data_IF_477307628673
#
_entry.id   IF_477307628673
#
_cell.length_a   1.000
_cell.length_b   1.000
_cell.length_c   1.000
_cell.angle_alpha   90.00
_cell.angle_beta   90.00
_cell.angle_gamma   90.00
#
_symmetry.space_group_name_H-M   'P 1'
#
loop_
_entity.id
_entity.type
_entity.pdbx_description
1 polymer ?
#
# COMPACT_ATOMS: atom_id res chain seq x y z
N UNK A 1 6.66 -2.21 1.92
CA UNK A 1 5.70 -2.31 2.88
C UNK A 1 4.06 -1.71 2.90
N UNK A 2 4.22 -0.32 2.19
CA UNK A 2 3.13 0.54 1.76
C UNK A 2 2.06 -0.72 0.80
N UNK A 3 2.95 -1.45 -0.07
CA UNK A 3 2.05 -2.90 -0.82
C UNK A 3 1.21 -3.36 0.15
N UNK A 4 2.28 -3.87 1.01
CA UNK A 4 1.72 -5.19 1.74
C UNK A 4 0.30 -4.64 2.64
N UNK A 5 0.36 -3.23 3.22
CA UNK A 5 -0.86 -2.57 4.10
C UNK A 5 -1.88 -2.79 2.82
N UNK A 6 -1.73 -1.79 1.89
CA UNK A 6 -2.79 -1.41 0.37
C UNK A 6 -3.22 -3.05 0.46
N UNK A 7 -2.56 -3.99 -0.06
CA UNK A 7 -2.73 -5.25 -0.27
C UNK A 7 -4.06 -5.79 0.50
N UNK A 8 -3.52 -5.68 2.13
CA UNK A 8 -4.28 -6.00 3.37
C UNK A 8 -6.09 -5.21 3.09
N UNK A 9 -5.90 -3.75 2.90
CA UNK A 9 -7.02 -2.98 2.73
C UNK A 9 -7.93 -3.26 1.76
N UNK A 10 -7.29 -3.82 0.98
CA UNK A 10 -8.04 -4.65 -0.64
C UNK A 10 -8.68 -5.89 -0.04
N UNK A 11 -7.80 -6.81 0.51
CA UNK A 11 -8.58 -7.76 0.89
C UNK A 11 -9.86 -7.66 1.68
N UNK A 12 -9.93 -6.88 2.78
CA UNK A 12 -10.59 -6.51 4.09
C UNK A 12 -12.00 -6.38 3.16
N UNK A 13 -11.82 -5.04 1.95
CA UNK A 13 -13.16 -4.61 1.88
C UNK A 13 -13.39 -5.40 0.52
N UNK A 14 -12.73 -5.95 0.20
CA UNK A 14 -13.40 -7.36 -0.94
C UNK A 14 -14.04 -8.25 0.15
N UNK A 15 -13.95 -8.75 1.29
CA UNK A 15 -14.70 -8.85 2.34
C UNK A 15 -15.83 -8.85 3.11
N UNK A 16 -15.73 -7.33 2.95
CA UNK A 16 -16.92 -6.39 3.66
C UNK A 16 -17.79 -6.28 2.61
N UNK A 17 -17.68 -6.20 1.04
CA UNK A 17 -18.42 -6.08 0.10
C UNK A 17 -18.79 -7.30 0.12
N UNK A 18 -18.78 -8.53 -0.28
CA UNK A 18 -18.69 -9.75 -0.56
C UNK A 18 -19.89 -10.80 0.58
N UNK A 19 -19.44 -10.63 2.20
CA UNK A 19 -19.39 -11.09 2.78
C UNK A 19 -18.54 -12.18 2.90
N UNK A 20 -17.62 -12.27 2.47
CA UNK A 20 -16.81 -13.67 1.81
C UNK A 20 -16.57 -14.38 3.18
N UNK A 21 -16.43 -13.62 4.03
CA UNK A 21 -15.60 -13.81 5.62
C UNK A 21 -17.13 -14.83 6.53
N UNK A 22 -17.91 -14.90 6.03
CA UNK A 22 -19.19 -15.74 6.58
C UNK A 22 -19.20 -17.17 5.86
N UNK A 23 -18.97 -16.84 4.63
CA UNK A 23 -18.69 -18.66 3.90
C UNK A 23 -17.17 -18.48 3.49
N UNK A 24 -16.52 -18.89 3.82
CA UNK A 24 -15.18 -18.60 3.46
C UNK A 24 -14.84 -19.66 2.60
N UNK A 25 -14.60 -19.35 0.81
CA UNK A 25 -14.19 -20.31 -0.12
C UNK A 25 -12.70 -19.93 -0.71
N UNK A 26 -11.89 -21.18 -0.45
CA UNK A 26 -10.31 -20.96 0.32
C UNK A 26 -9.71 -20.75 -1.72
N UNK A 27 -10.39 -20.86 -2.93
CA UNK A 27 -10.25 -20.51 -4.48
C UNK A 27 -10.40 -19.60 -4.57
N UNK A 28 -11.52 -19.21 -4.09
CA UNK A 28 -11.98 -17.43 -4.57
C UNK A 28 -10.76 -16.59 -3.72
N UNK A 29 -10.72 -16.97 -2.18
CA UNK A 29 -9.33 -16.05 -1.65
C UNK A 29 -8.09 -16.37 -2.39
N UNK A 30 -7.84 -17.41 -2.83
CA UNK A 30 -6.43 -17.95 -3.42
C UNK A 30 -6.59 -16.59 -4.77
N UNK A 31 -7.30 -17.19 -5.65
CA UNK A 31 -7.56 -15.81 -6.58
C UNK A 31 -7.41 -14.35 -6.20
N UNK A 32 -8.44 -14.27 -5.66
CA UNK A 32 -8.35 -12.30 -4.99
C UNK A 32 -7.09 -12.48 -4.76
N UNK A 33 -5.99 -13.00 -3.60
CA UNK A 33 -5.30 -12.93 -2.93
C UNK A 33 -3.71 -12.94 -4.27
N UNK A 34 -3.80 -13.32 -5.49
CA UNK A 34 -3.35 -13.31 -6.49
C UNK A 34 -3.30 -12.39 -7.66
N UNK A 35 -5.19 -11.93 -7.54
CA UNK A 35 -5.14 -10.74 -8.55
C UNK A 35 -4.16 -9.25 -6.79
N UNK A 36 -4.40 -9.27 -6.35
CA UNK A 36 -3.89 -8.36 -5.16
C UNK A 36 -2.31 -8.45 -5.09
N UNK A 37 -1.89 -9.42 -5.27
CA UNK A 37 -0.29 -9.58 -5.37
C UNK A 37 0.13 -9.06 -7.08
N UNK A 38 -0.35 -8.98 -7.66
CA UNK A 38 -0.40 -8.81 -9.01
C UNK A 38 -0.39 -7.54 -9.43
N UNK A 39 -0.93 -7.07 -8.64
CA UNK A 39 -1.32 -5.23 -8.45
C UNK A 39 -0.14 -4.58 -8.18
N UNK A 40 0.27 -3.16 -9.32
CA UNK A 40 1.63 -2.18 -8.81
C UNK A 40 0.69 -1.66 -7.89
N UNK A 41 1.54 -0.94 -7.21
CA UNK A 41 1.09 0.09 -5.83
C UNK A 41 0.22 1.47 -6.57
N UNK A 42 0.43 2.22 -7.47
CA UNK A 42 -0.80 2.62 -8.34
C UNK A 42 -1.50 2.33 -8.68
N UNK A 43 -1.72 1.05 -9.33
CA UNK A 43 -3.18 0.28 -9.68
C UNK A 43 -3.64 -0.52 -7.62
N UNK A 44 -3.02 -0.84 -6.87
CA UNK A 44 -3.65 -0.78 -5.58
C UNK A 44 -4.34 0.70 -5.40
N UNK A 45 -3.75 1.33 -4.99
CA UNK A 45 -3.93 2.65 -4.79
C UNK A 45 -5.37 3.63 -5.22
N UNK A 46 -5.18 3.14 -6.66
CA UNK A 46 -6.67 3.21 -7.83
C UNK A 46 -7.41 2.59 -7.38
N UNK A 47 -7.39 1.15 -7.05
CA UNK A 47 -8.90 0.24 -6.81
C UNK A 47 -9.39 0.81 -5.71
N UNK A 48 -8.27 1.25 -4.32
CA UNK A 48 -8.93 1.56 -2.72
C UNK A 48 -9.20 2.28 -3.22
N UNK A 49 -8.91 3.92 -3.94
CA UNK A 49 -9.73 5.28 -3.92
C UNK A 49 -11.01 5.10 -4.46
N UNK A 50 -11.14 4.17 -5.63
CA UNK A 50 -12.21 3.74 -6.36
C UNK A 50 -13.41 2.88 -4.96
N UNK A 51 -12.92 2.11 -4.46
CA UNK A 51 -13.77 1.65 -3.21
C UNK A 51 -14.25 2.30 -2.10
N UNK A 52 -13.24 3.10 -1.58
CA UNK A 52 -13.73 4.00 -0.23
C UNK A 52 -13.70 6.00 -0.55
N UNK A 53 -13.87 5.78 -2.06
CA UNK A 53 -14.22 7.50 -2.01
C UNK A 53 -13.63 7.98 -1.32
N UNK A 54 -12.27 7.67 -1.70
CA UNK A 54 -11.32 8.81 -0.44
C UNK A 54 -11.45 9.85 -0.98
N UNK A 55 -11.21 10.96 0.35
CA UNK A 55 -10.69 12.44 0.42
C UNK A 55 -9.27 12.75 -0.71
N UNK A 56 -9.90 13.74 -1.03
CA UNK A 56 -8.72 14.46 -1.82
C UNK A 56 -7.34 14.53 -1.35
N UNK A 57 -7.23 14.87 -0.57
CA UNK A 57 -5.85 14.71 0.37
C UNK A 57 -4.94 13.54 0.92
N UNK A 58 -6.18 12.17 1.13
CA UNK A 58 -5.37 11.01 1.07
C UNK A 58 -5.49 10.75 -0.76
N UNK A 59 -5.69 11.04 -1.49
CA UNK A 59 -5.29 10.54 -2.54
C UNK A 59 -4.10 11.56 -2.91
N UNK A 60 -3.82 12.98 -2.67
CA UNK A 60 -2.57 13.47 -3.13
C UNK A 60 -1.46 12.65 -2.36
N UNK A 61 -1.85 12.64 -1.30
CA UNK A 61 -0.60 11.70 -0.03
C UNK A 61 0.44 10.34 -0.79
N UNK A 62 -1.19 9.63 -1.42
CA UNK A 62 -0.34 8.57 -1.57
C UNK A 62 0.19 8.81 -2.89
N UNK A 63 -0.66 9.76 -3.99
CA UNK A 63 0.33 10.33 -5.35
C UNK A 63 0.87 10.41 -5.28
N UNK A 64 2.03 11.37 -4.20
CA UNK A 64 3.24 11.63 -4.02
C UNK A 64 4.33 10.90 -3.22
N UNK A 65 3.46 9.63 -2.45
CA UNK A 65 4.25 8.51 -1.66
C UNK A 65 4.59 7.14 -3.22
N UNK A 66 3.78 7.24 -3.96
CA UNK A 66 4.06 6.44 -5.36
C UNK A 66 4.80 7.42 -6.21
N UNK A 67 4.84 8.30 -6.18
CA UNK A 67 6.10 8.96 -6.76
C UNK A 67 7.49 8.74 -6.44
N UNK A 68 7.64 9.17 -4.89
CA UNK A 68 8.59 9.08 -4.01
C UNK A 68 9.39 7.61 -4.41
N UNK A 69 8.44 6.36 -4.48
CA UNK A 69 8.80 4.86 -3.98
C UNK A 69 9.09 4.78 -4.98
N UNK A 70 8.40 5.17 -6.47
CA UNK A 70 8.72 5.05 -8.01
C UNK A 70 10.33 5.33 -8.20
N UNK A 71 10.75 6.86 -7.72
CA UNK A 71 11.80 7.52 -7.98
C UNK A 71 13.08 6.37 -6.94
N UNK A 72 12.68 6.07 -5.99
CA UNK A 72 13.73 4.76 -4.97
C UNK A 72 14.13 4.18 -5.68
N UNK A 73 12.61 3.50 -6.52
CA UNK A 73 13.20 1.66 -6.84
C UNK A 73 13.64 1.90 -8.72
N UNK A 74 13.56 2.54 -8.74
CA UNK A 74 14.19 3.12 -10.56
C UNK A 74 15.48 4.03 -10.76
N UNK A 75 15.40 5.02 -10.13
CA UNK A 75 15.75 6.28 -10.29
C UNK A 75 17.28 6.48 -9.64
N UNK A 76 17.13 6.40 -8.07
CA UNK A 76 17.82 6.38 -6.99
C UNK A 76 19.15 5.72 -7.66
N UNK A 77 19.16 4.62 -7.63
CA UNK A 77 20.70 3.75 -8.11
C UNK A 77 21.06 4.04 -9.66
N UNK A 78 20.07 4.29 -10.23
CA UNK A 78 20.66 4.57 -11.85
C UNK A 78 21.15 5.46 -12.00
N UNK A 79 21.67 6.62 -11.41
CA UNK A 79 21.88 7.99 -11.25
C UNK A 79 23.58 7.57 -11.31
N UNK A 80 23.85 7.29 -10.04
CA UNK A 80 24.88 6.80 -9.84
C UNK A 80 26.10 5.25 -8.88
N UNK A 81 25.86 4.71 -10.34
CA UNK A 81 25.83 3.45 -10.24
C UNK A 81 27.79 3.20 -10.27
N UNK A 82 28.44 4.02 -10.35
CA UNK A 82 29.86 4.26 -10.20
C UNK A 82 30.22 4.96 -9.33
N UNK A 83 29.30 6.07 -9.23
CA UNK A 83 29.67 7.45 -8.32
C UNK A 83 29.40 6.87 -6.65
N UNK A 84 28.66 5.80 -6.28
CA UNK A 84 29.05 5.29 -4.91
C UNK A 84 30.05 5.04 -4.85
N UNK A 85 31.31 5.20 -4.87
CA UNK A 85 32.59 4.57 -4.19
C UNK A 85 33.10 6.41 -3.86
N UNK A 86 32.42 6.92 -4.34
CA UNK A 86 32.89 8.81 -3.90
C UNK A 86 32.08 8.53 -2.49
N UNK A 87 33.06 9.56 -1.35
CA UNK A 87 32.16 9.59 -0.37
C UNK A 87 31.04 10.67 -0.77
N UNK A 88 31.47 11.85 -0.97
CA UNK A 88 30.55 13.13 -1.05
C UNK A 88 29.09 12.57 -2.18
N UNK A 89 28.88 11.66 -2.87
CA UNK A 89 28.39 11.48 -3.98
C UNK A 89 27.24 9.95 -3.45
N UNK A 90 27.52 9.17 -2.20
CA UNK A 90 27.02 8.13 -1.25
C UNK A 90 26.40 9.24 -0.20
N UNK A 91 26.40 10.73 0.28
CA UNK A 91 26.30 11.54 1.12
C UNK A 91 24.84 12.09 0.30
N UNK A 92 24.72 12.17 -1.05
CA UNK A 92 23.70 12.96 -1.56
C UNK A 92 22.51 11.89 -1.92
N UNK A 93 23.38 10.09 -2.38
CA UNK A 93 22.49 9.26 -2.37
C UNK A 93 21.86 9.09 -0.75
N UNK A 94 22.26 9.59 0.20
CA UNK A 94 21.62 9.19 1.35
C UNK A 94 20.37 9.74 1.91
N UNK A 95 21.10 11.40 1.48
CA UNK A 95 20.25 12.61 1.38
C UNK A 95 18.64 12.50 0.42
N UNK A 96 18.65 12.02 -0.50
CA UNK A 96 17.75 11.64 -1.67
C UNK A 96 17.05 10.41 -1.26
N UNK A 97 17.76 9.76 -0.57
CA UNK A 97 16.97 8.23 0.78
C UNK A 97 16.14 8.84 1.31
N UNK A 98 16.42 9.81 2.37
CA UNK A 98 16.08 10.24 3.54
C UNK A 98 14.77 11.25 3.06
N UNK A 99 15.06 12.23 1.67
CA UNK A 99 13.82 12.90 1.52
C UNK A 99 12.42 11.77 0.94
N UNK A 100 13.23 10.99 0.10
CA UNK A 100 12.11 10.17 -0.25
C UNK A 100 11.41 9.13 0.83
N UNK A 101 12.01 9.03 2.11
CA UNK A 101 11.45 8.39 3.26
C UNK A 101 10.38 9.12 4.08
N UNK A 102 10.37 10.32 4.18
CA UNK A 102 9.67 11.35 4.48
C UNK A 102 8.60 11.66 3.90
N UNK A 103 8.63 11.56 2.93
CA UNK A 103 6.98 11.40 2.34
C UNK A 103 6.71 9.70 1.92
N UNK A 104 7.11 8.81 1.57
CA UNK A 104 6.58 7.00 1.80
C UNK A 104 6.16 6.97 3.13
N UNK A 105 6.69 7.31 4.47
CA UNK A 105 6.14 7.05 5.90
C UNK A 105 5.38 7.26 5.94
N UNK A 106 4.61 8.73 6.19
CA UNK A 106 3.23 9.22 6.67
C UNK A 106 2.57 8.28 5.22
N UNK A 107 2.51 8.01 4.67
CA UNK A 107 1.38 7.27 3.60
C UNK A 107 1.36 5.98 3.91
N UNK A 108 2.60 5.32 4.21
CA UNK A 108 2.56 4.34 4.97
C UNK A 108 1.81 3.61 6.19
N UNK A 109 2.42 5.03 7.08
CA UNK A 109 1.23 5.02 8.60
C UNK A 109 -0.20 4.74 8.31
N UNK A 110 -0.52 5.62 7.30
CA UNK A 110 -1.93 6.12 6.99
C UNK A 110 -2.77 4.53 5.92
N UNK A 111 -1.79 4.07 5.25
CA UNK A 111 -2.23 2.62 4.93
C UNK A 111 -2.51 2.01 5.76
N UNK A 112 -1.55 1.61 6.80
CA UNK A 112 -1.70 0.69 8.03
C UNK A 112 -2.46 1.00 8.59
N UNK A 113 -3.26 2.21 9.60
CA UNK A 113 -4.43 2.80 10.04
C UNK A 113 -5.71 2.32 9.33
N UNK A 114 -5.50 2.58 7.58
CA UNK A 114 -6.72 1.50 6.83
C UNK A 114 -6.98 0.65 7.22
N UNK A 115 -5.98 -0.43 6.71
CA UNK A 115 -6.04 -1.59 6.79
C UNK A 115 -6.48 -2.30 7.88
N UNK A 116 -5.91 -2.15 9.46
CA UNK A 116 -6.12 -2.12 10.45
C UNK A 116 -7.75 -1.94 10.74
N UNK A 117 -8.18 -0.50 10.57
CA UNK A 117 -9.59 0.03 10.48
C UNK A 117 -10.56 -1.47 9.92
N UNK A 118 -9.95 -1.27 8.58
CA UNK A 118 -10.89 -2.65 7.55
C UNK A 118 -11.09 -3.82 7.96
N UNK A 119 -9.68 -4.23 8.51
CA UNK A 119 -9.77 -6.40 9.17
C UNK A 119 -10.36 -5.78 10.80
N UNK A 120 -11.00 -4.71 11.33
CA UNK A 120 -11.30 -4.49 12.48
C UNK A 120 -12.90 -4.89 12.53
N UNK A 121 -13.20 -4.50 11.29
CA UNK A 121 -14.41 -4.48 10.91
C UNK A 121 -15.05 -5.50 10.22
N UNK A 122 -14.37 -6.12 9.89
CA UNK A 122 -14.25 -7.64 9.02
C UNK A 122 -14.60 -8.12 10.65
N UNK A 123 -13.77 -8.21 11.52
CA UNK A 123 -13.89 -9.00 12.51
C UNK A 123 -15.45 -8.71 13.34
N UNK A 124 -15.65 -7.74 13.79
CA UNK A 124 -16.74 -6.95 14.30
C UNK A 124 -18.06 -7.48 13.77
N UNK A 125 -18.26 -7.58 12.12
CA UNK A 125 -19.36 -8.27 11.58
C UNK A 125 -19.25 -9.71 11.86
N UNK A 126 -18.29 -10.46 11.55
CA UNK A 126 -18.51 -11.79 11.29
C UNK A 126 -18.33 -12.27 12.75
N UNK A 127 -18.35 -11.65 14.00
CA UNK A 127 -18.41 -11.96 15.24
C UNK A 127 -20.35 -11.44 15.29
N UNK A 128 -20.89 -10.52 15.30
CA UNK A 128 -22.58 -10.34 15.15
C UNK A 128 -23.27 -11.23 13.87
N UNK A 129 -22.64 -11.69 13.27
CA UNK A 129 -23.33 -12.75 12.34
C UNK A 129 -23.47 -14.69 13.33
N UNK A 130 -22.70 -14.47 14.23
CA UNK A 130 -22.31 -15.62 15.20
C UNK A 130 -23.06 -16.03 16.17
N UNK A 131 -23.83 -14.54 16.55
CA UNK A 131 -24.60 -14.38 17.85
C UNK A 131 -26.19 -14.21 17.60
#
# INVERSE_FOLDING_TARGET
MLEMELGTALLALDALETNSFLAPNADTYQRLRVEIDGLTLGKALRRMGKKLNMAEDLEAAFGEALKARNFVAHHLFKRNSLAMLDEGTRMELLEEALEAFEVIHPAYSLAQDVAVHLTHQVLQVANQART
#
